data_IF_479187412638
#
_entry.id   IF_479187412638
#
_cell.length_a   1.000
_cell.length_b   1.000
_cell.length_c   1.000
_cell.angle_alpha   90.00
_cell.angle_beta   90.00
_cell.angle_gamma   90.00
#
_symmetry.space_group_name_H-M   'P 1'
#
loop_
_entity.id
_entity.type
_entity.pdbx_description
1 polymer ?
#
# COMPACT_ATOMS: atom_id res chain seq x y z
N UNK A 1 -0.82 7.32 -23.75
CA UNK A 1 0.07 7.62 -23.30
C UNK A 1 1.07 6.61 -22.87
N UNK A 2 2.41 6.65 -23.15
CA UNK A 2 3.43 5.50 -22.51
C UNK A 2 3.34 5.68 -20.98
N UNK A 3 3.92 4.32 -20.81
CA UNK A 3 3.88 4.17 -19.04
C UNK A 3 5.14 4.83 -18.88
N UNK A 4 5.66 5.61 -17.83
CA UNK A 4 6.50 6.60 -17.44
C UNK A 4 6.58 6.13 -16.08
N UNK A 5 8.26 5.71 -16.13
CA UNK A 5 8.65 5.03 -14.60
C UNK A 5 9.61 6.02 -14.52
N UNK A 6 9.86 7.20 -15.02
CA UNK A 6 11.04 8.11 -14.76
C UNK A 6 11.07 8.99 -14.35
N UNK A 7 9.84 9.06 -13.07
CA UNK A 7 9.72 10.60 -12.38
C UNK A 7 9.87 10.28 -11.12
N UNK A 8 10.43 9.09 -10.83
CA UNK A 8 11.16 8.85 -9.15
C UNK A 8 13.00 9.09 -9.52
N UNK A 9 13.37 10.30 -8.55
CA UNK A 9 14.77 10.61 -8.89
C UNK A 9 15.29 10.31 -7.27
N UNK A 10 16.07 9.69 -7.52
CA UNK A 10 17.11 9.51 -6.11
C UNK A 10 17.93 10.82 -5.79
N UNK A 11 17.91 11.69 -6.46
CA UNK A 11 18.80 13.14 -6.31
C UNK A 11 17.29 14.14 -5.73
N UNK A 12 16.17 13.49 -5.99
CA UNK A 12 14.77 14.57 -5.55
C UNK A 12 15.46 15.33 -4.26
N UNK A 13 15.25 16.81 -4.05
CA UNK A 13 15.62 17.83 -2.58
C UNK A 13 14.79 17.39 -2.38
N UNK A 14 13.42 17.17 -2.01
CA UNK A 14 12.65 16.38 -1.05
C UNK A 14 13.18 15.12 0.52
N UNK A 15 14.56 14.11 -0.39
CA UNK A 15 14.88 13.48 0.07
C UNK A 15 16.23 13.68 0.89
N UNK A 16 16.64 15.11 0.49
CA UNK A 16 17.67 15.60 1.04
C UNK A 16 17.26 15.86 1.82
N UNK A 17 16.72 17.10 1.80
CA UNK A 17 15.79 18.04 3.81
C UNK A 17 15.14 16.75 4.51
N UNK A 18 14.80 15.93 4.07
CA UNK A 18 14.16 14.47 4.86
C UNK A 18 15.64 13.74 5.57
N UNK A 19 16.84 13.74 4.56
CA UNK A 19 17.95 13.65 5.27
C UNK A 19 18.24 14.34 6.52
N UNK A 20 18.18 15.67 6.46
CA UNK A 20 18.38 16.51 7.68
C UNK A 20 17.71 16.25 8.95
N UNK A 21 16.78 15.10 8.98
CA UNK A 21 16.34 14.27 10.20
C UNK A 21 15.10 15.58 10.64
N UNK A 22 14.83 16.21 10.42
CA UNK A 22 13.81 16.63 10.75
C UNK A 22 12.72 16.50 12.15
N UNK A 23 12.80 17.04 13.56
CA UNK A 23 12.14 16.30 14.68
C UNK A 23 10.88 15.60 14.43
N UNK A 24 9.92 16.25 13.19
CA UNK A 24 8.67 15.46 13.16
C UNK A 24 9.45 14.28 12.21
N UNK A 25 10.12 14.02 11.12
CA UNK A 25 9.95 13.58 10.57
C UNK A 25 10.73 12.30 11.11
N UNK A 26 11.89 12.52 12.55
CA UNK A 26 12.29 11.05 13.32
C UNK A 26 10.60 10.53 13.97
N UNK A 27 9.71 11.54 14.46
CA UNK A 27 8.58 10.66 15.19
C UNK A 27 7.74 9.82 14.08
N UNK A 28 7.38 10.60 12.80
CA UNK A 28 6.77 9.28 12.05
C UNK A 28 7.59 8.14 11.92
N UNK A 29 9.09 7.74 11.52
CA UNK A 29 9.74 6.79 11.32
C UNK A 29 9.49 5.92 12.53
N UNK A 30 10.07 6.39 13.59
CA UNK A 30 10.00 5.83 15.38
C UNK A 30 8.39 5.12 15.66
N UNK A 31 7.69 5.45 14.86
CA UNK A 31 6.43 5.04 15.39
C UNK A 31 5.98 3.69 14.32
N UNK A 32 5.97 2.51 15.38
CA UNK A 32 5.88 1.26 14.89
C UNK A 32 4.73 1.04 14.17
N UNK A 33 3.69 1.71 14.45
CA UNK A 33 2.62 1.07 14.02
C UNK A 33 2.48 1.70 12.48
N UNK A 34 3.16 2.75 12.24
CA UNK A 34 3.24 3.25 11.01
C UNK A 34 3.75 2.83 9.87
N UNK A 35 3.50 3.29 8.74
CA UNK A 35 4.45 2.88 7.30
C UNK A 35 5.00 3.86 6.64
N UNK A 36 5.82 3.86 6.03
CA UNK A 36 6.03 5.36 4.81
C UNK A 36 6.20 5.30 3.34
N UNK A 37 6.05 5.70 2.79
CA UNK A 37 5.83 4.96 1.33
C UNK A 37 6.69 6.29 0.78
N UNK A 38 7.48 5.88 -0.63
CA UNK A 38 8.10 7.16 -1.29
C UNK A 38 6.87 7.01 -2.58
N UNK A 39 6.59 7.70 -2.88
CA UNK A 39 5.86 7.80 -4.40
C UNK A 39 6.58 8.13 -5.94
N UNK A 40 5.92 7.41 -7.27
CA UNK A 40 6.68 7.63 -7.97
C UNK A 40 7.14 9.49 -8.50
N UNK A 41 6.67 9.98 -7.74
CA UNK A 41 6.61 11.78 -8.17
C UNK A 41 7.17 12.44 -6.76
N UNK A 42 7.98 11.83 -6.52
CA UNK A 42 8.73 12.17 -5.19
C UNK A 42 8.20 12.80 -4.04
N UNK A 43 6.97 12.32 -3.88
CA UNK A 43 6.42 12.74 -2.80
C UNK A 43 6.49 11.39 -1.36
N UNK A 44 6.17 11.71 -0.18
CA UNK A 44 6.31 11.01 1.07
C UNK A 44 4.97 10.80 1.52
N UNK A 45 4.36 9.38 1.64
CA UNK A 45 3.28 9.79 2.12
C UNK A 45 3.35 8.60 3.46
N UNK A 46 2.81 8.79 4.88
CA UNK A 46 2.29 8.25 5.97
C UNK A 46 1.32 7.29 5.89
N UNK A 47 1.29 6.42 6.31
CA UNK A 47 -0.03 5.71 6.66
C UNK A 47 -0.24 4.70 7.99
N UNK A 48 -1.16 4.66 8.56
CA UNK A 48 -1.72 3.92 9.55
C UNK A 48 -3.04 3.21 9.02
N UNK A 49 -2.68 1.90 9.16
CA UNK A 49 -3.84 0.59 8.98
C UNK A 49 -4.39 1.16 7.43
N UNK A 50 -3.35 1.05 6.44
CA UNK A 50 -3.86 1.03 4.73
C UNK A 50 -4.52 2.56 5.11
N UNK A 51 -4.66 3.15 5.97
CA UNK A 51 -5.36 4.98 5.67
C UNK A 51 -3.95 5.77 5.46
N UNK A 52 -4.07 6.30 4.51
CA UNK A 52 -2.62 7.58 4.40
C UNK A 52 -3.24 8.77 5.30
N UNK A 53 -2.63 9.29 6.16
CA UNK A 53 -2.43 10.18 7.86
C UNK A 53 -1.68 11.73 7.20
N UNK A 54 -0.48 11.50 6.00
CA UNK A 54 0.16 13.04 6.34
C UNK A 54 1.07 12.35 4.40
N UNK A 55 0.96 13.68 3.84
CA UNK A 55 1.52 13.69 2.43
C UNK A 55 2.43 14.92 3.01
N UNK A 56 3.77 14.10 1.83
CA UNK A 56 5.14 15.41 2.21
C UNK A 56 5.67 15.37 1.00
N UNK A 57 5.45 17.39 0.83
CA UNK A 57 6.23 17.22 -0.94
C UNK A 57 7.18 18.36 -0.28
N UNK A 58 7.79 18.76 -1.45
CA UNK A 58 8.58 20.10 -1.16
C UNK A 58 8.25 21.00 -1.96
N UNK A 59 8.29 22.14 -1.72
CA UNK A 59 7.64 23.12 -2.62
C UNK A 59 9.44 23.57 -3.01
N UNK A 60 9.41 23.67 -4.09
CA UNK A 60 10.59 24.66 -4.99
C UNK A 60 10.06 26.09 -4.66
N UNK A 61 9.29 26.89 -4.61
CA UNK A 61 8.80 27.91 -4.23
C UNK A 61 9.60 28.60 -2.94
N UNK A 62 9.15 28.04 -1.89
CA UNK A 62 9.62 28.49 -0.63
C UNK A 62 11.35 27.42 -0.73
N UNK A 63 11.36 26.73 -0.81
CA UNK A 63 12.57 25.86 -0.75
C UNK A 63 12.39 25.01 0.82
N UNK A 64 10.94 24.74 1.01
CA UNK A 64 10.76 24.07 1.95
C UNK A 64 10.29 22.85 2.08
N UNK A 65 10.15 21.75 3.08
CA UNK A 65 9.36 20.48 3.18
C UNK A 65 8.18 20.98 3.50
N UNK A 66 6.78 20.68 2.55
CA UNK A 66 5.18 20.87 3.15
C UNK A 66 4.86 19.43 4.09
N UNK A 67 3.72 19.59 4.68
CA UNK A 67 3.83 18.58 5.30
C UNK A 67 1.63 18.87 5.25
N UNK A 68 1.01 17.86 4.81
CA UNK A 68 -0.55 17.71 4.64
C UNK A 68 -0.96 16.73 5.37
N UNK A 69 -1.77 17.02 6.36
CA UNK A 69 -2.30 16.23 7.52
C UNK A 69 -4.13 16.11 6.65
N UNK A 70 -4.40 14.70 6.77
CA UNK A 70 -6.04 14.52 6.40
C UNK A 70 -6.83 15.17 7.46
N UNK A 71 -7.46 16.15 6.82
CA UNK A 71 -8.83 16.94 8.12
C UNK A 71 -9.00 16.45 9.03
N UNK A 72 -9.46 15.03 9.09
CA UNK A 72 -10.19 14.53 9.79
C UNK A 72 -8.85 13.99 11.38
N UNK A 73 -7.61 13.89 11.22
CA UNK A 73 -6.71 13.75 12.29
C UNK A 73 -6.58 14.97 12.80
N UNK A 74 -6.64 16.55 12.18
CA UNK A 74 -6.53 17.77 12.78
C UNK A 74 -8.02 17.76 13.55
N UNK A 75 -9.12 16.99 13.39
CA UNK A 75 -10.33 17.42 14.23
C UNK A 75 -11.28 18.57 13.85
N UNK A 76 -10.99 18.61 12.41
CA UNK A 76 -11.45 19.83 11.63
C UNK A 76 -12.49 19.73 10.43
N UNK A 77 -13.74 20.41 10.47
CA UNK A 77 -14.61 19.96 8.98
C UNK A 77 -13.80 19.81 7.81
N UNK A 78 -14.69 18.95 7.04
CA UNK A 78 -14.17 18.80 5.96
C UNK A 78 -13.88 20.31 4.76
N UNK A 79 -12.67 20.80 4.18
CA UNK A 79 -12.89 21.77 3.40
C UNK A 79 -13.73 21.58 2.38
N UNK A 80 -14.15 23.23 1.96
CA UNK A 80 -15.22 23.69 1.25
C UNK A 80 -14.96 22.88 -0.27
N UNK A 81 -13.40 23.07 -0.84
CA UNK A 81 -13.12 22.67 -1.90
C UNK A 81 -12.76 21.35 -2.35
N UNK A 82 -13.44 20.32 -0.90
CA UNK A 82 -12.83 19.09 -1.23
C UNK A 82 -11.84 18.59 -1.24
N UNK A 83 -10.46 19.48 -0.80
CA UNK A 83 -9.32 18.91 -0.86
C UNK A 83 -9.44 18.25 1.07
N UNK A 84 -9.22 16.83 1.17
CA UNK A 84 -9.24 16.15 1.70
C UNK A 84 -8.59 16.39 3.01
N UNK A 85 -6.88 17.30 2.62
CA UNK A 85 -5.59 17.44 3.16
C UNK A 85 -5.41 18.93 3.72
N UNK A 86 -5.03 19.47 4.44
CA UNK A 86 -4.74 20.61 4.65
C UNK A 86 -3.18 20.89 5.06
N UNK A 87 -2.68 21.51 4.94
CA UNK A 87 -1.03 22.06 4.98
C UNK A 87 -0.99 22.21 6.22
N UNK A 88 0.02 21.89 6.94
CA UNK A 88 0.19 21.91 8.46
C UNK A 88 1.72 21.98 8.97
N UNK A 89 2.79 22.22 7.99
CA UNK A 89 3.91 22.61 8.27
C UNK A 89 4.63 23.15 9.09
N UNK A 90 3.23 24.26 9.76
CA UNK A 90 4.13 25.20 10.62
C UNK A 90 3.91 25.02 12.06
N UNK A 91 2.90 23.86 12.52
CA UNK A 91 2.15 23.10 13.32
C UNK A 91 2.94 21.88 13.32
N UNK A 92 3.13 20.99 12.57
CA UNK A 92 3.69 19.94 12.64
C UNK A 92 4.71 19.69 13.83
N UNK A 93 5.66 20.06 14.09
CA UNK A 93 6.32 19.68 15.26
C UNK A 93 6.34 20.07 17.08
N UNK A 94 4.91 20.54 17.01
CA UNK A 94 4.65 21.05 18.35
C UNK A 94 2.99 20.41 18.33
N UNK A 95 2.52 19.30 17.45
CA UNK A 95 1.17 19.07 17.26
C UNK A 95 1.05 17.21 16.59
N UNK A 96 1.86 16.62 16.58
CA UNK A 96 2.35 15.51 15.51
C UNK A 96 1.73 14.61 16.55
N UNK A 97 1.79 14.95 17.88
CA UNK A 97 1.70 13.71 19.11
C UNK A 97 0.13 13.47 18.84
N UNK A 98 -0.69 14.63 19.23
CA UNK A 98 -2.26 14.73 19.07
C UNK A 98 -2.48 14.21 17.82
N UNK A 99 -1.78 14.55 17.00
CA UNK A 99 -2.32 13.61 15.37
C UNK A 99 -2.36 12.63 15.46
N UNK A 100 -1.36 12.34 16.02
CA UNK A 100 -1.38 10.23 15.61
C UNK A 100 -2.03 9.76 16.92
N UNK A 101 -2.11 10.66 18.05
CA UNK A 101 -3.46 10.06 19.30
C UNK A 101 -4.75 10.20 18.46
N UNK A 102 -4.75 11.07 17.67
CA UNK A 102 -6.46 11.13 17.21
C UNK A 102 -6.72 9.78 15.77
N UNK A 103 -4.88 10.05 15.54
CA UNK A 103 -5.67 9.10 13.99
C UNK A 103 -6.02 7.27 14.84
N UNK A 104 -4.99 7.12 15.58
CA UNK A 104 -5.40 5.97 16.31
C UNK A 104 -6.70 5.84 16.70
N UNK A 105 -7.10 6.65 17.65
CA UNK A 105 -8.52 7.19 17.95
C UNK A 105 -9.46 6.97 17.17
N UNK A 106 -9.39 7.60 15.71
CA UNK A 106 -10.39 7.47 14.97
C UNK A 106 -10.28 6.21 13.90
N UNK A 107 -9.13 5.11 14.10
CA UNK A 107 -9.39 4.18 13.48
C UNK A 107 -10.00 3.07 14.37
N UNK A 108 -9.49 2.94 16.09
CA UNK A 108 -10.03 2.37 16.79
C UNK A 108 -11.65 1.82 16.73
N UNK A 109 -12.30 3.13 16.80
CA UNK A 109 -13.70 3.77 16.89
C UNK A 109 -14.49 3.39 15.71
N UNK A 110 -13.60 2.50 14.31
CA UNK A 110 -14.55 2.74 13.43
C UNK A 110 -14.84 0.78 13.51
N UNK A 111 -15.64 0.53 13.98
CA UNK A 111 -16.38 -0.74 13.65
C UNK A 111 -15.14 -2.53 14.98
N UNK A 112 -14.86 -1.11 15.95
CA UNK A 112 -14.03 -2.42 16.84
C UNK A 112 -15.47 -1.99 18.00
N UNK A 113 -15.38 -3.90 18.75
CA UNK A 113 -15.79 -4.17 19.46
C UNK A 113 -14.55 -4.51 20.65
N UNK A 114 -14.71 -3.35 21.92
CA UNK A 114 -13.95 -3.77 23.04
C UNK A 114 -12.20 -3.53 22.59
N UNK A 115 -12.02 -2.19 21.48
CA UNK A 115 -10.94 -2.12 21.16
C UNK A 115 -10.57 -3.17 20.06
N UNK A 116 -11.31 -4.10 19.72
CA UNK A 116 -11.02 -5.17 18.86
C UNK A 116 -11.58 -5.10 17.60
N UNK A 117 -11.08 -4.90 16.32
CA UNK A 117 -12.10 -5.08 15.02
C UNK A 117 -12.17 -6.61 14.76
N UNK A 118 -13.79 -6.36 14.78
CA UNK A 118 -13.89 -8.36 13.77
C UNK A 118 -13.52 -8.71 12.90
N UNK A 119 -13.00 -9.70 12.83
CA UNK A 119 -12.47 -9.80 11.12
C UNK A 119 -13.17 -10.00 10.16
N UNK A 120 -14.52 -10.31 10.42
CA UNK A 120 -15.29 -10.24 9.33
C UNK A 120 -15.61 -8.88 8.68
N UNK A 121 -15.52 -7.99 9.61
CA UNK A 121 -15.14 -6.19 9.33
C UNK A 121 -13.70 -6.04 8.87
N UNK A 122 -12.82 -6.69 8.52
CA UNK A 122 -11.28 -6.29 8.52
C UNK A 122 -11.56 -6.04 6.96
N UNK A 123 -11.29 -4.18 6.18
CA UNK A 123 -11.53 -4.02 4.84
C UNK A 123 -10.06 -4.53 4.53
N UNK A 124 -9.77 -4.17 2.97
CA UNK A 124 -8.67 -4.83 2.52
C UNK A 124 -7.48 -3.86 3.03
N UNK A 125 -7.60 -2.43 3.08
CA UNK A 125 -7.15 -1.85 3.56
C UNK A 125 -5.96 -1.71 4.39
N UNK A 126 -6.99 -2.26 6.11
CA UNK A 126 -6.70 -2.81 7.55
C UNK A 126 -5.73 -3.74 7.42
N UNK A 127 -5.91 -4.61 6.17
CA UNK A 127 -5.51 -6.49 5.94
C UNK A 127 -3.98 -5.89 5.28
N UNK A 128 -3.72 -5.33 4.26
CA UNK A 128 -2.51 -4.52 3.97
C UNK A 128 -1.79 -3.69 4.49
N UNK A 129 -2.11 -3.05 5.56
CA UNK A 129 -1.80 -1.88 6.81
C UNK A 129 -0.74 -3.01 7.42
N UNK A 130 -2.01 -3.72 8.11
CA UNK A 130 -1.26 -4.98 8.70
C UNK A 130 0.04 -5.83 8.21
N UNK A 131 -0.11 -6.39 7.20
CA UNK A 131 0.86 -6.82 6.72
C UNK A 131 2.13 -6.54 6.36
N UNK A 132 2.08 -4.76 5.74
CA UNK A 132 3.24 -4.16 5.72
C UNK A 132 3.96 -4.21 7.23
N UNK A 133 3.17 -3.38 7.75
CA UNK A 133 3.62 -3.33 9.04
C UNK A 133 4.41 -4.80 10.11
N UNK A 134 3.62 -5.85 9.84
CA UNK A 134 4.29 -7.27 10.13
C UNK A 134 5.47 -7.74 9.64
N UNK A 135 5.77 -7.36 8.13
CA UNK A 135 6.71 -7.84 7.43
C UNK A 135 6.98 -7.12 6.66
N UNK A 136 7.60 -5.55 7.55
CA UNK A 136 8.93 -4.99 7.03
C UNK A 136 10.05 -5.27 6.18
N UNK A 137 10.73 -6.36 6.46
CA UNK A 137 11.52 -6.80 6.58
C UNK A 137 11.68 -7.71 4.43
N UNK A 138 10.27 -7.58 4.09
CA UNK A 138 9.90 -8.30 2.89
C UNK A 138 8.86 -7.13 2.03
N UNK A 139 8.55 -6.14 2.76
CA UNK A 139 7.89 -4.75 2.00
C UNK A 139 8.94 -4.03 1.39
N UNK A 140 8.51 -4.01 -0.01
CA UNK A 140 9.02 -2.53 -0.87
C UNK A 140 8.28 -1.71 -1.19
N UNK A 141 6.87 -1.87 -1.81
CA UNK A 141 6.00 -0.75 -1.87
C UNK A 141 4.60 -1.30 -1.46
N UNK A 142 3.41 -0.58 -1.76
CA UNK A 142 2.69 -0.73 -1.97
C UNK A 142 1.47 0.70 -2.96
N UNK A 143 0.56 0.06 -2.86
CA UNK A 143 -0.70 0.39 -4.23
C UNK A 143 -0.09 1.34 -5.43
N UNK A 144 1.09 0.52 -6.19
CA UNK A 144 1.87 0.80 -7.06
C UNK A 144 0.69 1.12 -8.32
N UNK A 145 0.70 2.40 -8.31
CA UNK A 145 -0.22 2.70 -9.54
C UNK A 145 0.53 3.31 -11.07
N UNK A 146 -0.13 2.32 -11.85
CA UNK A 146 0.48 2.62 -13.41
C UNK A 146 -1.03 2.79 -14.36
N UNK A 147 -0.55 3.42 -15.49
CA UNK A 147 -1.64 3.79 -16.59
C UNK A 147 -0.94 3.78 -17.49
N UNK A 148 -1.73 2.52 -18.74
CA UNK A 148 -1.18 2.32 -19.86
C UNK A 148 -2.15 2.80 -20.61
N UNK A 149 -2.01 3.11 -22.31
CA UNK A 149 -3.20 3.35 -23.06
C UNK A 149 -4.79 2.99 -23.19
N UNK A 150 -5.04 1.96 -22.23
CA UNK A 150 -6.18 1.35 -22.19
C UNK A 150 -6.88 1.06 -20.72
N UNK A 151 -6.01 1.36 -19.81
CA UNK A 151 -6.24 0.88 -18.13
C UNK A 151 -5.41 1.12 -17.10
N UNK A 152 -6.24 1.87 -15.90
CA UNK A 152 -5.48 1.76 -15.27
C UNK A 152 -5.78 0.95 -13.84
N UNK A 153 -4.36 0.86 -13.61
CA UNK A 153 -4.47 -0.51 -12.32
C UNK A 153 -3.49 0.12 -11.35
N UNK A 154 -4.11 -0.57 -10.10
CA UNK A 154 -3.33 -0.51 -8.97
C UNK A 154 -2.84 -2.11 -8.51
N UNK A 155 -1.82 -2.21 -8.31
CA UNK A 155 -1.23 -3.40 -7.34
C UNK A 155 -0.96 -3.08 -6.21
N UNK A 156 -1.49 -4.00 -5.10
CA UNK A 156 -1.38 -3.35 -3.54
C UNK A 156 -0.45 -3.59 -3.10
N UNK A 157 0.41 -4.19 -3.12
CA UNK A 157 1.45 -4.81 -2.82
C UNK A 157 2.89 -5.20 -3.43
N UNK A 158 4.22 -4.69 -3.42
CA UNK A 158 5.24 -5.07 -3.49
C UNK A 158 6.14 -5.88 -2.61
N UNK A 159 6.79 -6.64 -2.89
CA UNK A 159 7.23 -7.87 -1.57
C UNK A 159 8.80 -7.93 -2.86
N UNK A 160 9.87 -7.84 -1.44
CA UNK A 160 11.23 -8.29 -2.06
C UNK A 160 12.14 -9.75 -1.43
N UNK A 161 11.66 -10.48 -1.71
CA UNK A 161 12.64 -11.64 -0.80
C UNK A 161 13.77 -12.14 -1.86
N UNK A 162 14.75 -12.33 -1.33
CA UNK A 162 16.16 -12.69 -2.02
C UNK A 162 16.48 -12.07 -3.43
N UNK A 163 16.29 -10.77 -3.30
CA UNK A 163 16.32 -9.64 -4.42
C UNK A 163 15.57 -9.94 -5.29
N UNK A 164 14.07 -11.29 -5.14
CA UNK A 164 12.73 -11.21 -6.32
C UNK A 164 11.81 -10.28 -5.88
N UNK A 165 11.56 -9.51 -6.78
CA UNK A 165 10.18 -8.48 -6.67
C UNK A 165 9.02 -9.39 -7.03
N UNK A 166 8.32 -9.51 -5.81
CA UNK A 166 6.98 -10.13 -6.62
C UNK A 166 5.88 -9.45 -6.25
N UNK A 167 4.91 -8.88 -6.92
CA UNK A 167 3.93 -8.46 -7.11
C UNK A 167 2.52 -8.62 -6.72
N UNK A 168 1.96 -8.32 -5.67
CA UNK A 168 0.67 -9.21 -4.87
C UNK A 168 -0.85 -7.97 -5.35
N UNK A 169 -1.51 -9.04 -5.47
CA UNK A 169 -2.76 -8.30 -5.71
C UNK A 169 -3.44 -8.82 -4.31
N UNK A 170 -4.12 -8.49 -3.18
CA UNK A 170 -4.60 -8.46 -2.36
C UNK A 170 -6.45 -8.41 -2.51
N UNK A 171 -7.57 -9.67 -2.06
CA UNK A 171 -8.94 -9.50 -1.97
C UNK A 171 -8.92 -10.37 -0.73
N UNK A 172 -10.32 -9.91 -0.13
CA UNK A 172 -11.01 -10.77 0.80
C UNK A 172 -11.73 -11.88 -0.06
N UNK A 173 -11.93 -12.91 0.54
CA UNK A 173 -13.01 -13.85 -0.07
C UNK A 173 -14.36 -14.17 -0.59
N UNK A 174 -14.41 -13.31 0.40
CA UNK A 174 -16.50 -12.55 0.05
C UNK A 174 -16.41 -11.39 -1.18
N UNK A 175 -15.04 -11.02 -1.50
CA UNK A 175 -15.39 -9.71 -2.42
C UNK A 175 -15.93 -10.09 -3.57
N UNK A 176 -17.24 -9.14 -4.12
CA UNK A 176 -17.90 -9.67 -5.47
C UNK A 176 -16.97 -9.84 -6.99
N UNK A 177 -15.63 -9.61 -6.93
CA UNK A 177 -14.65 -9.84 -7.87
C UNK A 177 -14.00 -11.06 -7.85
N UNK A 178 -14.17 -11.80 -6.70
CA UNK A 178 -13.90 -13.43 -6.58
C UNK A 178 -14.35 -14.28 -7.30
N UNK A 179 -15.78 -14.45 -7.25
CA UNK A 179 -16.95 -15.38 -6.91
C UNK A 179 -18.28 -15.06 -7.72
N UNK A 180 -18.80 -14.77 -8.77
CA UNK A 180 -20.45 -14.27 -8.87
C UNK A 180 -20.88 -16.04 -9.10
N UNK A 181 -22.40 -16.55 -8.65
CA UNK A 181 -23.01 -17.12 -8.91
C UNK A 181 -23.15 -17.85 -10.06
N UNK A 182 -23.07 -16.91 -11.23
CA UNK A 182 -22.98 -16.93 -12.77
C UNK A 182 -21.99 -16.89 -13.26
N UNK A 183 -20.73 -16.38 -12.99
CA UNK A 183 -19.52 -16.44 -13.92
C UNK A 183 -18.88 -17.53 -13.96
N UNK A 184 -18.58 -17.48 -15.26
CA UNK A 184 -17.77 -19.10 -15.46
C UNK A 184 -16.30 -18.55 -14.84
N UNK A 185 -15.55 -16.93 -15.37
CA UNK A 185 -14.19 -16.86 -14.88
C UNK A 185 -14.37 -15.51 -14.26
N UNK A 186 -14.22 -15.64 -12.67
CA UNK A 186 -14.17 -14.74 -11.79
C UNK A 186 -13.48 -13.42 -12.23
N UNK A 187 -14.01 -12.19 -11.97
CA UNK A 187 -13.06 -10.88 -12.73
C UNK A 187 -11.51 -10.89 -12.47
N UNK A 188 -11.54 -11.18 -10.96
CA UNK A 188 -9.88 -11.33 -10.47
C UNK A 188 -8.63 -11.82 -11.67
N UNK A 189 -9.12 -13.12 -12.10
CA UNK A 189 -8.69 -14.06 -13.34
C UNK A 189 -8.47 -13.12 -14.51
N UNK A 190 -9.01 -12.40 -15.01
CA UNK A 190 -8.72 -10.90 -15.62
C UNK A 190 -7.64 -10.32 -15.30
N UNK A 191 -8.14 -9.73 -14.32
CA UNK A 191 -6.63 -8.67 -13.34
C UNK A 191 -5.90 -9.41 -13.10
N UNK A 192 -5.33 -10.63 -12.96
CA UNK A 192 -4.51 -11.27 -12.55
C UNK A 192 -3.31 -11.85 -13.60
N UNK A 193 -4.13 -11.86 -15.14
CA UNK A 193 -3.22 -12.12 -16.45
C UNK A 193 -2.95 -10.45 -16.94
N UNK A 194 -3.98 -9.44 -16.68
CA UNK A 194 -3.41 -8.44 -16.91
C UNK A 194 -2.26 -7.69 -16.36
N UNK A 195 -1.92 -7.95 -15.07
CA UNK A 195 -0.76 -7.52 -13.94
C UNK A 195 0.40 -8.58 -14.62
N UNK A 196 0.20 -9.59 -15.23
CA UNK A 196 1.34 -10.55 -15.66
C UNK A 196 2.00 -10.15 -16.91
N UNK A 197 0.83 -9.70 -18.62
CA UNK A 197 1.30 -8.62 -19.00
C UNK A 197 1.91 -7.91 -19.21
N UNK A 198 1.44 -6.46 -17.70
CA UNK A 198 2.52 -5.60 -18.19
C UNK A 198 3.50 -5.91 -17.05
N UNK A 199 3.55 -7.03 -16.11
CA UNK A 199 5.03 -7.13 -15.82
C UNK A 199 6.23 -7.51 -16.47
N UNK A 200 5.71 -8.32 -17.45
CA UNK A 200 6.47 -9.11 -18.35
C UNK A 200 6.74 -8.25 -19.48
N UNK A 201 6.08 -6.98 -19.91
CA UNK A 201 6.61 -5.80 -20.99
C UNK A 201 6.98 -4.71 -20.66
N UNK A 202 7.12 -4.67 -19.50
CA UNK A 202 7.82 -3.93 -18.50
C UNK A 202 8.74 -4.15 -17.31
N UNK A 203 9.52 -5.15 -17.12
CA UNK A 203 10.05 -5.86 -16.66
C UNK A 203 11.63 -5.34 -16.01
N UNK A 204 12.09 -4.54 -16.82
CA UNK A 204 13.25 -4.41 -17.42
C UNK A 204 13.45 -2.57 -16.61
N UNK A 205 12.13 -1.86 -17.14
CA UNK A 205 11.69 -1.06 -16.11
C UNK A 205 11.59 -0.74 -14.86
N UNK A 206 10.49 -1.54 -14.44
CA UNK A 206 9.73 -2.05 -13.18
C UNK A 206 11.18 -2.27 -12.07
N UNK A 207 12.54 -3.36 -12.99
CA UNK A 207 13.29 -3.55 -12.14
C UNK A 207 14.27 -2.39 -11.44
N UNK A 208 14.36 -1.71 -12.15
CA UNK A 208 15.12 0.07 -12.38
C UNK A 208 14.35 0.97 -11.06
N UNK A 209 12.97 1.22 -11.37
CA UNK A 209 12.15 1.80 -10.43
C UNK A 209 12.37 1.32 -9.51
N UNK A 210 12.56 -0.24 -8.90
CA UNK A 210 12.30 -0.95 -7.41
C UNK A 210 14.15 -0.71 -7.35
N UNK A 211 14.91 -0.49 -7.75
CA UNK A 211 16.09 -0.76 -7.44
C UNK A 211 16.50 1.38 -6.60
N UNK A 212 16.13 2.19 -7.72
CA UNK A 212 16.10 3.57 -7.06
C UNK A 212 15.35 3.65 -5.72
N UNK A 213 14.11 3.14 -5.78
CA UNK A 213 13.06 3.38 -4.39
C UNK A 213 13.71 2.64 -3.66
N UNK A 214 14.34 1.10 -3.97
CA UNK A 214 15.46 0.87 -2.47
C UNK A 214 16.41 1.41 -1.83
N UNK A 215 16.80 1.95 -2.65
CA UNK A 215 18.38 3.23 -2.68
C UNK A 215 17.65 4.66 -2.01
N UNK A 216 16.23 4.94 -2.61
CA UNK A 216 15.48 6.03 -1.90
C UNK A 216 15.56 5.64 -0.12
N UNK A 217 14.62 4.76 -0.25
CA UNK A 217 14.17 4.38 1.20
C UNK A 217 15.23 4.05 1.97
N UNK A 218 15.93 3.23 2.02
CA UNK A 218 17.51 3.29 2.09
C UNK A 218 18.39 4.60 3.21
N UNK A 219 18.47 5.49 1.80
CA UNK A 219 19.03 6.51 2.51
C UNK A 219 18.33 7.14 3.48
N UNK A 220 16.64 7.16 3.44
CA UNK A 220 16.02 7.77 4.58
C UNK A 220 15.93 7.12 5.70
N UNK A 221 16.21 6.24 5.74
CA UNK A 221 17.03 5.30 7.35
C UNK A 221 15.62 4.40 7.25
N UNK A 222 14.43 4.64 5.92
CA UNK A 222 13.35 3.22 6.12
C UNK A 222 13.08 2.00 5.95
N UNK A 223 12.42 1.20 6.44
CA UNK A 223 12.31 -0.01 6.42
C UNK A 223 12.44 -0.92 5.00
N UNK A 224 13.32 -1.71 4.82
CA UNK A 224 13.59 -1.93 3.11
C UNK A 224 14.03 -3.42 3.47
N UNK A 225 13.79 -4.32 2.50
CA UNK A 225 14.34 -5.67 2.35
C UNK A 225 15.87 -5.65 2.73
N UNK A 226 15.86 -6.84 3.27
CA UNK A 226 17.83 -7.37 3.18
C UNK A 226 18.55 -7.06 2.16
N UNK A 227 17.97 -7.76 1.09
CA UNK A 227 18.32 -8.07 -0.42
C UNK A 227 17.78 -6.86 -1.59
N UNK A 228 19.07 -6.34 -1.96
CA UNK A 228 18.46 -5.08 -3.54
C UNK A 228 17.79 -5.86 -4.18
N UNK A 229 16.98 -5.42 -4.96
CA UNK A 229 16.23 -5.88 -6.23
C UNK A 229 17.24 -6.37 -7.44
N UNK A 230 17.15 -7.73 -7.80
CA UNK A 230 17.83 -8.04 -8.80
C UNK A 230 16.82 -8.56 -9.76
N UNK A 231 15.47 -9.28 -10.06
CA UNK A 231 15.01 -9.72 -10.58
C UNK A 231 13.64 -9.49 -10.33
N UNK A 232 12.78 -9.26 -11.35
CA UNK A 232 11.07 -9.06 -11.39
C UNK A 232 10.80 -10.37 -11.74
N UNK A 233 9.77 -10.77 -10.45
CA UNK A 233 8.83 -11.84 -10.15
C UNK A 233 7.97 -12.03 -11.83
N UNK A 234 7.75 -12.51 -13.00
CA UNK A 234 6.71 -12.67 -13.83
C UNK A 234 5.85 -12.75 -14.08
N UNK A 235 5.02 -13.03 -12.47
CA UNK A 235 3.66 -14.05 -12.18
C UNK A 235 3.79 -13.54 -11.05
N UNK A 236 2.59 -12.55 -10.96
CA UNK A 236 1.94 -11.96 -9.91
C UNK A 236 1.12 -13.27 -8.74
N UNK A 237 1.24 -12.40 -7.94
CA UNK A 237 0.42 -13.33 -7.03
C UNK A 237 -0.86 -12.91 -5.98
N UNK A 238 -1.38 -13.92 -5.89
CA UNK A 238 -3.32 -12.98 -5.46
C UNK A 238 -3.26 -13.94 -3.84
N UNK A 239 -3.15 -12.99 -2.87
CA UNK A 239 -3.08 -13.33 -1.61
C UNK A 239 -4.93 -13.22 -1.14
N UNK A 240 -5.24 -13.96 -0.93
CA UNK A 240 -6.89 -14.16 -0.20
C UNK A 240 -7.09 -14.66 1.11
N UNK A 241 -7.80 -13.08 1.23
CA UNK A 241 -7.96 -13.36 3.16
C UNK A 241 -9.59 -13.72 3.51
N UNK A 242 -9.44 -15.14 4.06
CA UNK A 242 -10.83 -15.15 4.37
C UNK A 242 -10.99 -14.80 5.85
N UNK A 243 -11.67 -13.86 5.37
CA UNK A 243 -12.49 -12.82 7.08
C UNK A 243 -13.96 -13.85 7.70
N UNK A 244 -13.98 -14.47 6.84
CA UNK A 244 -15.37 -15.61 7.90
C UNK A 244 -15.28 -15.92 9.14
N UNK A 245 -15.59 -15.77 9.90
CA UNK A 245 -15.35 -16.32 11.43
C UNK A 245 -16.66 -17.36 11.30
N UNK A 246 -17.67 -17.15 10.62
CA UNK A 246 -18.72 -19.39 10.82
C UNK A 246 -18.26 -20.03 9.27
N UNK A 247 -18.10 -20.94 9.74
CA UNK A 247 -18.28 -21.70 8.52
C UNK A 247 -19.11 -22.11 8.26
N UNK A 248 -19.61 -21.97 7.16
CA UNK A 248 -21.41 -22.49 6.56
C UNK A 248 -21.24 -23.53 5.40
N UNK A 249 -22.03 -24.50 5.08
CA UNK A 249 -21.75 -24.87 3.94
C UNK A 249 -22.32 -24.12 2.58
N UNK A 250 -22.09 -23.34 2.40
CA UNK A 250 -22.54 -22.45 1.34
C UNK A 250 -20.65 -21.98 1.36
N UNK A 251 -20.92 -21.43 2.04
CA UNK A 251 -19.07 -20.71 2.50
C UNK A 251 -17.86 -21.40 1.93
N UNK A 252 -18.22 -22.77 2.54
CA UNK A 252 -17.13 -24.06 2.39
C UNK A 252 -17.05 -24.31 0.55
N UNK A 253 -18.28 -24.46 -0.32
CA UNK A 253 -18.74 -24.55 -1.13
C UNK A 253 -17.91 -23.67 -1.95
N UNK A 254 -18.33 -22.06 -1.77
CA UNK A 254 -17.63 -20.64 -2.23
C UNK A 254 -16.01 -21.06 -2.64
N UNK A 255 -15.64 -21.17 -1.40
CA UNK A 255 -13.83 -21.29 -1.15
C UNK A 255 -13.47 -22.45 -1.98
N UNK A 256 -14.17 -23.94 -2.10
CA UNK A 256 -14.10 -24.59 -2.80
C UNK A 256 -13.86 -24.50 -4.39
N UNK A 257 -15.13 -24.06 -4.65
CA UNK A 257 -15.60 -23.42 -6.31
C UNK A 257 -14.47 -22.78 -7.12
N UNK A 258 -14.02 -21.42 -5.75
CA UNK A 258 -13.37 -20.33 -6.16
C UNK A 258 -11.42 -21.19 -6.72
N UNK A 259 -11.17 -21.80 -5.41
CA UNK A 259 -10.00 -22.69 -5.34
C UNK A 259 -9.50 -23.36 -7.04
N UNK A 260 -10.71 -24.11 -7.26
CA UNK A 260 -10.85 -25.12 -8.34
C UNK A 260 -11.08 -23.77 -9.07
N UNK A 261 -11.68 -23.27 -9.60
CA UNK A 261 -11.39 -21.80 -10.88
C UNK A 261 -9.94 -21.58 -10.89
N UNK A 262 -9.35 -20.57 -9.59
CA UNK A 262 -8.19 -20.47 -9.89
C UNK A 262 -6.74 -21.16 -10.18
N UNK A 263 -7.16 -22.78 -9.98
CA UNK A 263 -6.19 -23.66 -10.36
C UNK A 263 -6.18 -23.66 -11.94
N UNK A 264 -7.27 -23.89 -12.21
CA UNK A 264 -7.43 -24.17 -13.75
C UNK A 264 -7.10 -23.24 -14.69
N UNK A 265 -7.28 -22.02 -13.85
CA UNK A 265 -7.22 -20.80 -14.74
C UNK A 265 -5.31 -20.12 -14.33
N UNK A 266 -4.63 -21.00 -13.99
CA UNK A 266 -3.29 -21.37 -13.90
C UNK A 266 -3.07 -20.19 -13.21
N UNK A 267 -3.35 -19.27 -12.10
CA UNK A 267 -3.69 -18.43 -11.03
C UNK A 267 -2.67 -18.89 -9.67
N UNK A 268 -1.23 -18.38 -9.65
CA UNK A 268 -0.99 -18.01 -8.69
C UNK A 268 -1.32 -17.71 -7.11
N UNK A 269 -1.95 -18.26 -6.49
CA UNK A 269 -2.63 -17.47 -5.42
C UNK A 269 -2.43 -18.54 -3.67
N UNK A 270 -2.58 -17.62 -3.04
CA UNK A 270 -2.55 -18.32 -1.55
C UNK A 270 -3.88 -17.61 -0.47
N UNK A 271 -4.30 -18.76 -0.13
CA UNK A 271 -5.57 -18.18 1.21
C UNK A 271 -4.97 -18.25 2.48
N UNK A 272 -4.89 -17.27 3.35
CA UNK A 272 -4.73 -16.96 4.83
C UNK A 272 -5.88 -16.62 5.27
N UNK A 273 -6.24 -16.53 6.95
CA UNK A 273 -6.99 -16.28 8.01
C UNK A 273 -6.58 -15.75 9.09
N UNK A 274 -5.35 -15.23 8.96
CA UNK A 274 -4.99 -14.82 10.08
C UNK A 274 -3.55 -14.49 9.31
N UNK A 275 -2.90 -13.08 10.09
CA UNK A 275 -1.85 -12.55 9.94
C UNK A 275 -0.17 -12.97 10.10
#
# INVERSE_FOLDING_TARGET
MAVTFDTLKTDARIFHELNNNPHWWKQFKEDSSLYIEVRKDNQVNVYFEGGSIARIHYCSKNRELQVFIHHKYLGIPKPADNNLYVEYSDKIGSCLNDVLDRVKTVYSQKGSIDGVVPKENWSEKYIQGTLIVQSRQYHLDSEFAYNDSETSNRIDLVKCSDGMVTFVELKRMGDNRMLHETDATPEVVYQMNRYKQFIEKYSSQLLEYYQKLYDIKKSLELPVPESLPIYINPIPELLIFDCWEKNTKGRDEHRRRLCEILQKEDVRFSVKSDF
#
